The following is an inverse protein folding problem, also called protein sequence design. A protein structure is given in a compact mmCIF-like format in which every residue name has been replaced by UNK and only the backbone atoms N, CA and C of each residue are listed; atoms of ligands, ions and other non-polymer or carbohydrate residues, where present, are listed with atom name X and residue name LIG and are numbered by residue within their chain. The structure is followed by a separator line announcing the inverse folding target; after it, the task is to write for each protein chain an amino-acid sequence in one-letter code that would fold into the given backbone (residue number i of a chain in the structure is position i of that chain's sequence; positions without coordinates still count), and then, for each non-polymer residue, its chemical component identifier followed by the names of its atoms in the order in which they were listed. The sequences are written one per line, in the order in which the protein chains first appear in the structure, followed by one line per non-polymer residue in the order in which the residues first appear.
data_IF_475158839515
#
_entry.id   IF_475158839515
#
_cell.length_a   1.000
_cell.length_b   1.000
_cell.length_c   1.000
_cell.angle_alpha   90.00
_cell.angle_beta   90.00
_cell.angle_gamma   90.00
#
_symmetry.space_group_name_H-M   'P 1'
#
loop_
_entity.id
_entity.type
_entity.pdbx_description
1 polymer ?
#
# COMPACT_ATOMS: atom_id res chain seq x y z
N UNK A 1 -14.31 -1.65 5.50
CA UNK A 1 -14.28 -2.76 6.26
C UNK A 1 -14.41 -2.52 7.58
N UNK A 2 -14.61 -3.33 8.33
CA UNK A 2 -14.96 -3.15 9.57
C UNK A 2 -14.56 -4.46 10.59
N UNK A 3 -13.58 -4.14 11.31
CA UNK A 3 -13.18 -5.67 12.01
C UNK A 3 -13.72 -5.67 13.75
N UNK A 4 -14.51 -6.60 13.82
CA UNK A 4 -15.07 -6.40 14.90
C UNK A 4 -14.54 -8.28 16.20
N UNK A 5 -14.31 -8.11 17.69
CA UNK A 5 -13.55 -9.21 18.05
C UNK A 5 -14.51 -10.01 18.59
N UNK A 6 -14.94 -10.84 18.58
CA UNK A 6 -15.74 -11.99 18.69
C UNK A 6 -16.07 -12.50 19.65
N UNK A 7 -17.10 -12.33 20.51
CA UNK A 7 -17.73 -12.43 21.95
C UNK A 7 -16.56 -13.99 22.50
N UNK A 8 -16.43 -14.63 21.84
CA UNK A 8 -15.23 -15.63 22.63
C UNK A 8 -13.75 -14.99 21.58
N UNK A 9 -12.59 -15.23 23.16
CA UNK A 9 -10.95 -14.70 22.42
C UNK A 9 -10.44 -15.02 21.59
N UNK A 10 -11.27 -16.08 20.39
CA UNK A 10 -9.80 -16.81 19.66
C UNK A 10 -10.38 -16.28 17.52
N UNK A 11 -11.18 -15.57 17.67
CA UNK A 11 -11.65 -15.19 16.28
C UNK A 11 -12.26 -13.79 15.55
N UNK A 12 -10.97 -13.36 14.85
CA UNK A 12 -11.47 -11.88 14.59
C UNK A 12 -12.43 -12.08 13.51
N UNK A 13 -13.95 -11.01 13.33
CA UNK A 13 -14.72 -10.88 12.27
C UNK A 13 -14.67 -10.20 11.64
N UNK A 14 -14.48 -10.31 10.22
CA UNK A 14 -14.12 -9.18 8.98
C UNK A 14 -15.52 -8.96 8.13
N UNK A 15 -16.26 -7.77 8.05
CA UNK A 15 -17.32 -7.71 7.68
C UNK A 15 -16.68 -6.48 7.06
N UNK A 16 -17.53 -6.39 5.71
CA UNK A 16 -17.53 -5.36 4.32
C UNK A 16 -18.71 -4.39 4.26
N UNK A 17 -18.88 -3.44 4.55
CA UNK A 17 -20.23 -2.24 3.60
C UNK A 17 -19.77 -1.43 2.89
N UNK A 18 -20.87 -1.29 2.19
CA UNK A 18 -20.62 -0.02 0.70
C UNK A 18 -21.78 0.93 1.86
N UNK A 19 -21.44 2.11 1.82
CA UNK A 19 -22.35 3.46 1.61
C UNK A 19 -22.84 4.30 0.34
N UNK A 20 -24.36 3.97 0.37
CA UNK A 20 -24.44 4.64 -0.84
C UNK A 20 -25.26 6.13 -0.67
N UNK A 21 -24.47 7.02 -1.39
CA UNK A 21 -25.17 8.57 -0.78
C UNK A 21 -26.28 8.54 -1.59
N UNK A 22 -27.09 7.74 -2.77
CA UNK A 22 -28.39 8.02 -2.93
C UNK A 22 -29.23 7.20 -1.84
N UNK A 23 -28.89 6.78 -1.50
CA UNK A 23 -30.00 6.13 -0.71
C UNK A 23 -29.85 6.38 0.82
N UNK A 24 -28.77 7.09 0.91
CA UNK A 24 -28.34 7.30 2.35
C UNK A 24 -28.39 6.20 3.23
N UNK A 25 -27.53 4.91 3.12
CA UNK A 25 -27.69 3.95 4.01
C UNK A 25 -26.41 3.35 3.74
N UNK A 26 -25.83 2.25 4.66
CA UNK A 26 -24.90 1.47 4.47
C UNK A 26 -25.30 -0.21 4.15
N UNK A 27 -25.17 -0.67 3.25
CA UNK A 27 -25.36 -2.08 3.10
C UNK A 27 -23.96 -3.19 3.27
N UNK A 28 -24.50 -4.05 3.80
CA UNK A 28 -23.54 -5.06 3.83
C UNK A 28 -22.88 -6.14 2.23
N UNK A 29 -21.94 -6.22 2.62
CA UNK A 29 -21.68 -7.14 1.28
C UNK A 29 -21.52 -8.37 1.45
N UNK A 30 -21.34 -9.55 0.61
CA UNK A 30 -21.22 -10.60 1.15
C UNK A 30 -20.22 -11.07 1.89
N UNK A 31 -20.58 -12.10 2.77
CA UNK A 31 -19.36 -12.53 3.83
C UNK A 31 -18.00 -12.55 3.18
N UNK A 32 -16.68 -11.82 4.00
CA UNK A 32 -15.34 -11.94 3.32
C UNK A 32 -14.68 -12.85 3.84
N UNK A 33 -14.30 -13.70 3.54
CA UNK A 33 -13.47 -15.23 3.98
C UNK A 33 -11.72 -14.42 4.12
N UNK A 34 -11.20 -13.30 4.59
CA UNK A 34 -10.07 -13.20 5.18
C UNK A 34 -10.48 -11.91 5.95
N UNK A 35 -8.86 -11.77 6.71
CA UNK A 35 -8.60 -11.19 8.12
C UNK A 35 -7.59 -9.82 7.57
N UNK A 36 -7.98 -8.55 8.31
CA UNK A 36 -7.20 -7.52 8.45
C UNK A 36 -6.54 -7.63 10.03
N UNK A 37 -5.30 -8.11 10.10
CA UNK A 37 -4.94 -8.49 10.93
C UNK A 37 -3.90 -6.78 11.40
N UNK A 38 -4.40 -6.54 12.34
CA UNK A 38 -3.21 -5.09 12.71
C UNK A 38 -3.09 -4.11 12.18
N UNK A 39 -3.58 -4.02 11.27
CA UNK A 39 -3.21 -3.13 9.75
C UNK A 39 -4.57 -2.32 9.57
N UNK A 40 -4.84 -1.12 10.31
CA UNK A 40 -5.93 -0.15 10.01
C UNK A 40 -5.74 0.73 8.29
N UNK A 41 -4.71 0.07 7.37
CA UNK A 41 -4.23 0.38 6.15
C UNK A 41 -5.68 0.28 5.37
N UNK A 42 -6.00 2.16 4.90
CA UNK A 42 -6.98 2.33 4.23
C UNK A 42 -6.44 1.09 2.24
N UNK A 43 -7.89 1.39 1.86
CA UNK A 43 -7.62 0.56 0.32
C UNK A 43 -7.19 1.19 -0.46
N UNK A 44 -6.00 0.90 -1.62
CA UNK A 44 -5.63 1.44 -2.92
C UNK A 44 -7.04 1.49 -3.83
N UNK A 45 -7.27 2.39 -4.61
CA UNK A 45 -8.17 2.16 -5.67
C UNK A 45 -7.06 2.12 -6.84
N UNK A 46 -7.04 1.23 -7.81
CA UNK A 46 -6.24 0.99 -9.21
C UNK A 46 -7.14 0.05 -9.76
N UNK A 47 -7.48 0.65 -11.08
CA UNK A 47 -8.74 -0.24 -11.82
C UNK A 47 -10.21 -0.89 -11.65
N UNK A 48 -10.21 0.49 -11.01
CA UNK A 48 -11.94 0.20 -10.67
C UNK A 48 -11.92 -0.82 -9.40
N UNK A 49 -10.97 -1.13 -8.44
CA UNK A 49 -10.99 -2.13 -7.39
C UNK A 49 -10.46 -1.27 -6.47
N UNK A 50 -10.68 -1.59 -4.97
CA UNK A 50 -10.27 -1.10 -3.85
C UNK A 50 -9.38 -2.48 -3.31
N UNK A 51 -7.89 -1.89 -3.30
CA UNK A 51 -7.20 -3.14 -2.54
C UNK A 51 -6.47 -2.97 -1.28
N UNK A 52 -6.32 -4.10 -0.81
CA UNK A 52 -5.94 -4.52 0.58
C UNK A 52 -4.60 -5.85 0.55
N UNK A 53 -3.88 -5.87 1.55
CA UNK A 53 -3.36 -6.74 2.29
C UNK A 53 -4.05 -7.33 2.96
N UNK A 54 -4.16 -8.77 3.20
CA UNK A 54 -5.00 -9.13 4.34
C UNK A 54 -4.41 -10.64 4.21
N UNK A 55 -4.87 -11.21 5.61
CA UNK A 55 -4.39 -12.96 5.90
C UNK A 55 -5.50 -13.65 5.91
N UNK A 56 -5.55 -14.91 5.18
CA UNK A 56 -6.20 -15.82 4.69
C UNK A 56 -6.89 -16.54 5.95
N UNK A 57 -5.93 -16.83 6.77
CA UNK A 57 -6.82 -17.02 8.39
C UNK A 57 -5.90 -16.08 9.89
N UNK A 58 -6.72 -16.58 10.64
CA UNK A 58 -6.49 -15.69 12.01
C UNK A 58 -4.66 -15.70 12.36
N UNK A 59 -4.48 -17.50 11.98
CA UNK A 59 -3.08 -17.81 12.42
C UNK A 59 -2.16 -17.67 11.26
N UNK A 60 -2.51 -17.41 10.07
CA UNK A 60 -1.11 -17.12 8.96
C UNK A 60 -0.40 -15.78 8.97
N UNK A 61 0.44 -16.23 8.85
CA UNK A 61 1.68 -15.02 8.60
C UNK A 61 1.91 -14.34 7.28
N UNK A 62 1.17 -15.11 6.42
CA UNK A 62 1.26 -14.76 5.24
C UNK A 62 0.17 -13.68 4.31
N UNK A 63 0.78 -12.49 4.23
CA UNK A 63 -0.58 -11.47 3.31
C UNK A 63 -0.56 -11.85 2.33
N UNK A 64 -1.61 -12.42 1.49
CA UNK A 64 -2.19 -12.36 0.16
C UNK A 64 -3.30 -10.79 -0.21
N UNK A 65 -3.10 -10.16 -1.70
CA UNK A 65 -3.32 -9.39 -2.12
C UNK A 65 -5.19 -9.41 -2.66
N UNK A 66 -6.04 -8.98 -1.73
CA UNK A 66 -7.67 -9.09 -2.17
C UNK A 66 -7.88 -7.65 -2.74
N UNK A 67 -8.70 -7.73 -4.18
CA UNK A 67 -9.22 -6.29 -4.51
C UNK A 67 -10.96 -6.84 -4.16
N UNK A 68 -11.61 -5.27 -4.53
CA UNK A 68 -12.97 -5.21 -4.81
C UNK A 68 -13.08 -4.50 -5.50
N UNK A 69 -13.90 -5.17 -6.52
CA UNK A 69 -14.48 -4.53 -7.63
C UNK A 69 -15.17 -3.58 -7.81
N UNK A 70 -15.78 -2.83 -7.83
CA UNK A 70 -16.51 -1.50 -7.28
C UNK A 70 -17.64 -1.81 -8.50
N UNK A 71 -17.97 -2.45 -9.48
CA UNK A 71 -18.82 -2.68 -10.65
C UNK A 71 -19.51 -4.07 -10.10
N UNK A 72 -18.93 -5.06 -9.96
CA UNK A 72 -19.25 -5.95 -9.61
C UNK A 72 -19.82 -6.45 -7.75
N UNK A 73 -19.08 -5.42 -7.10
CA UNK A 73 -19.09 -5.44 -6.10
C UNK A 73 -18.78 -7.10 -4.75
N UNK A 74 -17.72 -7.59 -5.70
CA UNK A 74 -17.13 -8.89 -5.81
C UNK A 74 -15.46 -8.98 -5.32
N UNK A 75 -15.06 -9.79 -4.16
CA UNK A 75 -13.57 -9.49 -3.62
C UNK A 75 -13.18 -10.79 -4.77
N UNK A 76 -11.72 -10.39 -4.91
CA UNK A 76 -11.46 -11.75 -5.94
C UNK A 76 -9.57 -11.32 -5.62
N UNK A 77 -9.54 -12.49 -4.62
CA UNK A 77 -7.46 -12.67 -4.72
C UNK A 77 -6.98 -12.66 -5.82
N UNK A 78 -5.92 -11.79 -5.85
CA UNK A 78 -4.92 -11.50 -6.95
C UNK A 78 -3.27 -12.08 -6.30
N UNK A 79 -2.65 -12.58 -7.27
CA UNK A 79 -1.43 -12.90 -7.19
C UNK A 79 -0.26 -12.12 -7.34
N UNK A 80 0.58 -12.14 -6.15
CA UNK A 80 1.46 -11.36 -6.29
C UNK A 80 2.90 -11.90 -6.92
N UNK A 81 3.75 -11.11 -6.82
CA UNK A 81 4.80 -11.65 -8.36
C UNK A 81 5.71 -12.39 -7.13
N UNK A 82 6.54 -12.97 -7.48
CA UNK A 82 7.86 -14.13 -7.21
C UNK A 82 8.65 -13.08 -6.59
N UNK A 83 8.15 -12.55 -5.35
CA UNK A 83 9.85 -12.24 -4.48
C UNK A 83 10.26 -13.74 -3.39
N UNK A 84 11.59 -13.04 -2.53
CA UNK A 84 12.05 -14.14 -1.69
C UNK A 84 11.19 -13.26 -0.42
N UNK A 85 9.66 -13.93 0.12
CA UNK A 85 9.21 -13.84 1.35
C UNK A 85 9.88 -14.16 2.45
N UNK A 86 11.33 -14.90 2.41
CA UNK A 86 12.05 -15.57 3.22
C UNK A 86 13.18 -14.42 4.49
N UNK A 87 13.34 -13.27 2.97
CA UNK A 87 13.96 -12.09 3.15
C UNK A 87 13.63 -10.92 3.77
N UNK A 88 11.99 -11.16 3.64
CA UNK A 88 11.54 -9.75 3.78
C UNK A 88 10.88 -9.02 4.69
N UNK A 89 11.34 -7.91 4.90
CA UNK A 89 10.97 -6.88 6.23
C UNK A 89 9.54 -6.22 6.38
N UNK A 90 9.30 -5.87 4.92
CA UNK A 90 7.83 -5.60 4.32
C UNK A 90 7.84 -5.18 3.31
N UNK A 91 6.68 -5.65 3.16
CA UNK A 91 5.69 -4.94 1.67
C UNK A 91 4.49 -4.71 1.93
N UNK A 92 4.15 -3.86 1.11
CA UNK A 92 2.74 -3.45 0.87
C UNK A 92 2.21 -2.67 -0.40
N UNK A 93 1.18 -2.43 -0.63
CA UNK A 93 0.69 -1.86 -1.87
C UNK A 93 0.15 -0.57 -1.85
N UNK A 94 0.17 0.15 -3.16
CA UNK A 94 -0.39 1.25 -3.52
C UNK A 94 -0.47 1.60 -5.18
N UNK A 95 -1.44 2.86 -5.40
CA UNK A 95 -1.61 2.84 -6.76
C UNK A 95 -0.80 4.28 -6.92
N UNK A 96 0.29 3.71 -7.88
CA UNK A 96 0.79 5.08 -8.60
C UNK A 96 0.67 5.38 -9.88
N UNK A 97 0.10 6.32 -10.68
CA UNK A 97 -0.61 6.87 -12.13
C UNK A 97 -1.64 6.08 -12.66
N UNK A 98 -2.08 5.49 -11.73
CA UNK A 98 -3.65 4.09 -11.73
C UNK A 98 -3.02 2.93 -11.94
N UNK A 99 -1.83 2.64 -11.84
CA UNK A 99 -1.59 1.24 -11.76
C UNK A 99 -1.35 1.13 -10.69
N UNK A 100 -1.52 -0.65 -10.18
CA UNK A 100 -1.21 -1.17 -8.74
C UNK A 100 0.08 -1.32 -9.01
N UNK A 101 0.68 -0.99 -7.54
CA UNK A 101 1.71 -1.06 -7.44
C UNK A 101 2.14 -1.70 -6.32
N UNK A 102 3.38 -2.30 -6.05
CA UNK A 102 3.92 -3.16 -4.73
C UNK A 102 5.37 -3.02 -4.65
N UNK A 103 5.57 -2.35 -3.35
CA UNK A 103 7.16 -2.04 -2.61
C UNK A 103 7.22 -3.38 -1.98
N UNK A 104 8.38 -3.37 -1.93
CA UNK A 104 8.97 -4.91 -1.51
C UNK A 104 10.59 -4.37 -0.83
N UNK A 105 10.64 -4.25 0.86
CA UNK A 105 12.01 -4.28 1.70
C UNK A 105 12.38 -5.35 1.70
N UNK A 106 13.66 -5.74 1.84
CA UNK A 106 14.48 -7.15 1.85
C UNK A 106 15.69 -7.20 2.45
N UNK A 107 16.35 -8.00 3.22
CA UNK A 107 17.65 -8.15 3.31
C UNK A 107 18.52 -9.06 2.25
N UNK A 108 19.62 -8.47 1.56
CA UNK A 108 20.54 -8.84 0.99
C UNK A 108 21.90 -9.03 1.93
N UNK A 109 22.82 -9.49 1.45
CA UNK A 109 23.97 -9.92 2.27
C UNK A 109 24.78 -8.60 2.83
N UNK A 110 25.13 -7.52 1.93
CA UNK A 110 25.37 -6.25 2.57
C UNK A 110 24.38 -5.22 1.61
N UNK A 111 23.30 -5.03 1.22
CA UNK A 111 22.44 -4.07 1.30
C UNK A 111 20.95 -4.67 1.87
N UNK A 112 20.28 -3.73 2.03
CA UNK A 112 19.10 -3.59 2.29
C UNK A 112 18.11 -3.45 1.03
N UNK A 113 17.48 -3.88 -0.13
CA UNK A 113 17.03 -3.33 -0.97
C UNK A 113 16.05 -2.90 -0.99
N UNK A 114 15.52 -1.54 -1.75
CA UNK A 114 14.17 -2.08 -2.07
C UNK A 114 13.64 -1.95 -3.62
N UNK A 115 12.70 -2.33 -3.61
CA UNK A 115 11.85 -3.24 -4.89
C UNK A 115 10.67 -2.46 -5.01
N UNK A 116 10.00 -1.94 -6.09
CA UNK A 116 8.87 -1.84 -6.53
C UNK A 116 8.38 -2.35 -7.64
N UNK A 117 7.13 -3.31 -7.85
CA UNK A 117 6.65 -3.62 -8.79
C UNK A 117 5.67 -2.90 -9.21
N UNK A 118 5.08 -3.44 -10.70
CA UNK A 118 3.92 -2.54 -10.82
C UNK A 118 3.03 -3.99 -12.16
N UNK A 119 1.63 -3.72 -11.25
CA UNK A 119 1.76 -5.06 -12.38
C UNK A 119 0.25 -3.67 -13.67
N UNK A 120 1.06 -4.64 -14.93
CA UNK A 120 0.80 -4.10 -16.35
C UNK A 120 -0.64 -4.79 -17.11
N UNK A 121 -1.04 -5.61 -16.45
CA UNK A 121 -2.15 -6.41 -16.93
C UNK A 121 -3.41 -6.72 -15.62
N UNK A 122 -3.98 -5.62 -15.23
CA UNK A 122 -4.52 -6.23 -13.81
C UNK A 122 -5.17 -7.61 -13.57
N UNK A 123 -4.35 -7.98 -12.50
CA UNK A 123 -5.22 -9.88 -12.26
C UNK A 123 -4.49 -10.53 -12.63
N UNK A 124 -2.92 -10.21 -13.54
CA UNK A 124 -2.02 -11.56 -14.01
C UNK A 124 -1.01 -11.53 -13.64
N UNK A 125 -0.79 -12.20 -12.78
CA UNK A 125 0.57 -12.51 -12.10
C UNK A 125 1.86 -12.48 -13.12
N UNK A 126 2.07 -12.57 -14.26
CA UNK A 126 3.18 -13.10 -15.25
C UNK A 126 3.47 -11.19 -15.48
N UNK A 127 2.37 -10.41 -15.27
CA UNK A 127 2.69 -8.92 -15.96
C UNK A 127 3.07 -8.08 -14.92
N UNK A 128 3.39 -8.32 -13.62
CA UNK A 128 4.76 -7.86 -12.48
C UNK A 128 5.42 -7.57 -13.17
N UNK A 129 5.99 -6.15 -13.46
CA UNK A 129 7.30 -5.79 -13.59
C UNK A 129 7.87 -5.43 -12.46
N UNK A 130 9.15 -5.42 -12.55
CA UNK A 130 10.39 -4.54 -11.44
C UNK A 130 10.53 -3.52 -12.18
N UNK A 131 9.91 -2.28 -11.40
CA UNK A 131 10.37 -0.86 -12.33
C UNK A 131 11.44 0.15 -11.57
N UNK A 132 11.36 -0.54 -10.42
CA UNK A 132 12.14 0.67 -9.66
C UNK A 132 13.44 -0.31 -8.77
N UNK A 133 14.23 -0.28 -8.32
CA UNK A 133 15.22 -1.33 -7.50
C UNK A 133 16.16 -0.29 -6.78
N UNK A 134 16.84 -0.26 -5.78
CA UNK A 134 17.42 0.32 -5.14
C UNK A 134 18.27 -0.36 -3.49
N UNK A 135 19.31 -0.03 -3.57
CA UNK A 135 19.97 -0.50 -2.21
C UNK A 135 20.22 0.61 -1.30
N UNK A 136 19.60 0.42 -0.29
CA UNK A 136 19.55 1.17 1.06
C UNK A 136 20.85 0.95 2.36
N UNK A 137 21.42 2.00 2.19
CA UNK A 137 23.07 1.41 2.87
C UNK A 137 22.62 0.77 4.30
N UNK A 138 23.90 0.33 4.23
CA UNK A 138 23.84 -0.91 5.34
C UNK A 138 23.43 -1.29 7.05
N UNK A 139 24.09 0.62 7.54
CA UNK A 139 24.30 0.89 8.58
C UNK A 139 22.97 0.96 9.14
N UNK A 140 21.78 0.36 9.02
CA UNK A 140 20.70 0.65 9.80
C UNK A 140 20.12 -0.88 10.23
N UNK A 141 19.81 -0.80 11.58
CA UNK A 141 19.52 -1.97 12.13
C UNK A 141 18.13 -1.94 12.01
N UNK A 142 17.60 -1.02 11.42
CA UNK A 142 15.71 -0.69 11.13
C UNK A 142 15.33 -1.12 10.00
N UNK A 143 14.14 -1.77 9.90
CA UNK A 143 13.73 -2.14 8.47
C UNK A 143 12.95 -1.05 7.99
N UNK A 144 13.51 -0.44 7.10
CA UNK A 144 13.03 0.45 6.36
C UNK A 144 11.35 0.09 5.41
N UNK A 145 10.77 1.05 5.43
CA UNK A 145 9.00 0.87 4.57
C UNK A 145 9.67 2.19 3.58
N UNK A 146 9.65 1.69 2.18
CA UNK A 146 9.27 2.76 1.22
C UNK A 146 7.74 2.72 0.96
N UNK A 147 7.60 4.00 0.56
CA UNK A 147 6.51 4.58 -0.44
C UNK A 147 6.44 4.98 -1.56
N UNK A 148 5.75 4.72 -2.79
CA UNK A 148 5.76 5.32 -4.02
C UNK A 148 4.81 7.05 -3.71
N UNK A 149 5.08 7.69 -3.39
CA UNK A 149 4.11 9.13 -3.72
C UNK A 149 3.23 10.03 -4.85
N UNK A 150 4.54 10.08 -5.36
CA UNK A 150 4.24 10.69 -7.00
C UNK A 150 4.73 11.00 -7.88
N UNK A 151 4.87 11.12 -8.95
CA UNK A 151 5.95 11.41 -9.81
C UNK A 151 5.73 12.98 -9.88
N UNK A 152 7.30 13.20 -10.30
CA UNK A 152 7.72 15.00 -10.80
C UNK A 152 6.66 15.33 -12.25
N UNK A 153 7.16 16.42 -11.94
CA UNK A 153 6.20 17.57 -13.27
C UNK A 153 6.46 16.89 -14.58
N UNK A 154 7.68 16.56 -14.74
CA UNK A 154 7.95 15.76 -15.86
C UNK A 154 8.07 14.28 -16.23
N UNK A 155 7.92 13.75 -15.21
CA UNK A 155 7.47 12.04 -14.91
C UNK A 155 8.73 11.46 -14.99
N UNK A 156 9.97 11.85 -14.84
CA UNK A 156 11.42 11.36 -14.92
C UNK A 156 12.04 10.83 -13.54
N UNK A 157 11.22 11.45 -12.93
CA UNK A 157 11.80 10.84 -11.12
C UNK A 157 9.96 10.61 -10.26
N UNK A 158 10.53 10.01 -9.44
CA UNK A 158 9.43 9.43 -8.79
C UNK A 158 9.79 9.79 -6.92
N UNK A 159 8.95 10.19 -6.19
CA UNK A 159 9.17 10.84 -4.76
C UNK A 159 8.77 9.77 -3.79
N UNK A 160 9.58 9.43 -3.20
CA UNK A 160 9.48 7.93 -1.98
C UNK A 160 9.29 8.63 -0.63
N UNK A 161 8.48 8.38 0.37
CA UNK A 161 8.76 8.05 1.69
C UNK A 161 9.03 7.04 2.05
N UNK A 162 10.58 6.81 2.86
CA UNK A 162 11.21 6.23 3.44
C UNK A 162 11.31 6.28 5.20
N UNK A 163 10.48 5.30 5.23
CA UNK A 163 10.48 5.42 7.27
C UNK A 163 10.82 4.05 7.77
N UNK A 164 11.31 4.05 9.08
CA UNK A 164 11.69 3.27 9.79
C UNK A 164 10.68 2.33 11.00
N UNK A 165 10.38 1.19 10.84
CA UNK A 165 9.54 0.72 11.55
C UNK A 165 10.59 0.69 13.33
N UNK A 166 9.76 0.87 14.21
CA UNK A 166 10.14 1.11 15.48
C UNK A 166 11.03 -0.81 15.98
N UNK A 167 12.07 -0.20 15.72
CA UNK A 167 13.45 -1.49 16.62
C UNK A 167 13.79 -0.18 17.51
N UNK A 168 14.13 -0.79 18.99
CA UNK A 168 14.53 -0.33 20.34
C UNK A 168 15.79 0.60 19.88
N UNK A 169 15.92 2.00 19.66
CA UNK A 169 17.20 2.87 20.96
C UNK A 169 16.66 4.32 20.30
N UNK A 170 16.34 5.02 18.94
CA UNK A 170 16.59 6.05 18.73
C UNK A 170 15.32 6.24 17.31
N UNK A 171 14.96 7.18 17.47
CA UNK A 171 13.52 8.00 16.63
C UNK A 171 14.46 8.67 15.64
N UNK A 172 14.61 7.69 14.88
CA UNK A 172 15.08 8.05 13.34
C UNK A 172 13.33 8.48 12.51
N UNK A 173 13.57 9.56 12.13
CA UNK A 173 12.80 10.52 11.26
C UNK A 173 12.33 9.98 10.01
N UNK A 174 11.34 9.76 9.22
CA UNK A 174 11.42 9.11 7.73
C UNK A 174 12.01 10.52 6.80
N UNK A 175 12.05 9.77 6.05
CA UNK A 175 13.23 10.98 4.54
C UNK A 175 12.32 10.35 3.43
N UNK A 176 12.55 11.88 2.97
CA UNK A 176 12.18 12.04 1.57
C UNK A 176 13.08 11.69 0.16
N UNK A 177 12.93 10.92 -0.80
CA UNK A 177 14.02 10.72 -1.69
C UNK A 177 13.53 10.95 -3.30
N UNK A 178 13.83 10.99 -4.01
CA UNK A 178 13.85 11.06 -5.60
C UNK A 178 14.89 9.73 -6.10
N UNK A 179 13.92 9.31 -6.44
CA UNK A 179 14.46 7.99 -7.51
C UNK A 179 14.51 8.88 -8.85
N UNK A 180 15.36 8.93 -9.48
CA UNK A 180 15.61 9.17 -10.75
C UNK A 180 15.54 8.08 -11.95
N UNK A 181 14.26 7.86 -12.76
CA UNK A 181 14.14 6.35 -13.35
C UNK A 181 15.30 6.40 -14.69
N UNK A 182 15.65 7.59 -15.28
CA UNK A 182 17.01 7.81 -16.03
C UNK A 182 18.23 6.83 -15.45
N UNK A 183 18.84 7.69 -14.69
CA UNK A 183 20.18 7.19 -13.88
C UNK A 183 19.84 6.22 -13.14
N UNK A 184 18.72 5.81 -12.53
CA UNK A 184 18.60 4.85 -11.58
C UNK A 184 18.94 5.00 -10.40
N UNK A 185 19.26 6.23 -9.90
CA UNK A 185 19.65 6.59 -8.54
C UNK A 185 19.09 7.74 -7.46
N UNK A 186 18.69 7.39 -6.15
CA UNK A 186 18.27 8.26 -5.61
C UNK A 186 18.67 9.13 -4.62
N UNK A 187 18.35 10.43 -4.87
CA UNK A 187 18.87 11.53 -4.42
C UNK A 187 17.99 11.89 -3.06
N UNK A 188 18.86 12.31 -2.34
CA UNK A 188 18.00 13.04 -1.13
C UNK A 188 17.12 14.62 -1.56
N UNK A 189 15.67 14.47 -0.62
CA UNK A 189 15.34 15.60 -0.97
C UNK A 189 15.69 16.42 0.43
N UNK A 190 16.91 17.09 0.33
CA UNK A 190 17.47 18.04 0.62
C UNK A 190 16.31 18.96 1.38
N UNK A 191 15.50 19.23 3.02
CA UNK A 191 16.08 20.34 3.65
C UNK A 191 15.29 20.08 5.07
N UNK A 192 16.09 19.91 5.94
CA UNK A 192 15.83 20.50 7.87
C UNK A 192 14.49 21.21 7.88
N UNK A 193 12.74 21.09 7.49
CA UNK A 193 12.13 21.29 8.08
C UNK A 193 10.86 20.36 8.31
N UNK A 194 10.92 19.35 7.53
CA UNK A 194 10.09 18.26 7.77
C UNK A 194 10.34 17.70 9.22
N UNK A 195 9.27 17.31 9.95
CA UNK A 195 9.64 16.52 11.14
C UNK A 195 9.74 15.11 11.60
N UNK A 196 10.33 14.93 12.46
CA UNK A 196 11.22 13.86 12.79
C UNK A 196 9.66 12.31 12.79
N UNK A 197 8.44 13.18 12.07
CA UNK A 197 7.71 12.24 12.31
C UNK A 197 6.26 12.94 11.92
N UNK A 198 5.79 11.85 10.61
CA UNK A 198 5.30 12.42 9.73
C UNK A 198 4.20 11.39 9.24
N UNK A 199 2.95 11.07 8.54
CA UNK A 199 2.22 10.45 7.99
C UNK A 199 1.89 10.87 6.69
N UNK A 200 1.66 9.90 5.51
CA UNK A 200 1.19 10.62 4.27
C UNK A 200 0.19 9.84 3.80
N UNK A 201 -0.62 10.43 3.23
CA UNK A 201 -2.01 10.19 3.02
C UNK A 201 -2.29 10.94 1.72
N UNK A 202 -2.67 9.92 0.45
CA UNK A 202 -2.58 10.58 -1.06
C UNK A 202 -4.25 10.16 -1.30
N UNK A 203 -4.36 11.96 -1.74
CA UNK A 203 -5.70 12.53 -1.78
C UNK A 203 -5.69 12.26 -3.63
N UNK A 204 -6.55 11.57 -3.70
CA UNK A 204 -7.37 11.42 -5.11
C UNK A 204 -8.25 12.68 -5.29
N UNK A 205 -8.75 13.46 -6.04
CA UNK A 205 -9.73 14.39 -6.14
C UNK A 205 -11.18 13.79 -6.47
N UNK A 206 -12.18 13.91 -6.10
CA UNK A 206 -13.12 13.60 -6.99
C UNK A 206 -13.86 13.85 -8.14
N UNK A 207 -13.98 13.18 -9.13
CA UNK A 207 -14.44 14.60 -10.30
C UNK A 207 -15.91 14.59 -10.23
N UNK A 208 -16.80 13.78 -9.53
CA UNK A 208 -17.68 14.34 -9.24
C UNK A 208 -18.03 15.56 -7.90
N UNK A 209 -18.47 16.90 -8.82
CA UNK A 209 -18.77 18.28 -7.73
C UNK A 209 -19.77 17.72 -6.52
N UNK A 210 -19.89 18.19 -5.18
CA UNK A 210 -20.36 17.57 -4.13
C UNK A 210 -21.85 18.44 -4.33
N UNK A 211 -21.75 19.18 -5.07
CA UNK A 211 -23.03 20.36 -4.62
C UNK A 211 -23.60 20.33 -6.76
N UNK A 212 -24.21 20.00 -6.85
CA UNK A 212 -25.41 20.20 -8.20
C UNK A 212 -27.35 20.07 -7.84
N UNK A 213 -27.21 19.96 -6.75
CA UNK A 213 -28.78 20.35 -5.79
C UNK A 213 -28.20 20.96 -4.87
N UNK A 214 -28.77 22.28 -5.40
CA UNK A 214 -29.33 23.51 -4.55
C UNK A 214 -30.13 24.52 -5.62
N UNK A 215 -31.49 23.73 -5.60
CA UNK A 215 -32.49 24.25 -6.02
C UNK A 215 -33.57 24.25 -5.01
N UNK A 216 -33.81 25.36 -4.25
CA UNK A 216 -35.70 25.61 -4.17
C UNK A 216 -35.08 27.39 -3.96
#
# INVERSE_FOLDING_TARGET
MVQSHGNNDEYFHSEAKVYSLRSNCWRRIKDVCFYLKFNRKFGFLANNALHWMVFKTPQSDNRNLVGFNLGSEEFRFLELPDFCLDKLFWFGIKAMGGDLCLTATYREINNVVVDVWIMKEYGVKQSWIKSISWNEPHNISDSPVAAPLAFSKNGNKVLFNIAYKWCHLRKRGGKFVWYDLGSQRVENVGNRQIPTSFDVDLFVDSLVPLNSNAQQ
#
